data_IF_140484453763
#
_entry.id   IF_140484453763
#
_cell.length_a   1.000
_cell.length_b   1.000
_cell.length_c   1.000
_cell.angle_alpha   90.00
_cell.angle_beta   90.00
_cell.angle_gamma   90.00
#
_symmetry.space_group_name_H-M   'P 1'
#
loop_
_entity.id
_entity.type
_entity.pdbx_description
1 polymer ?
#
# COMPACT_ATOMS: atom_id res chain seq x y z
N UNK A 1 10.58 7.05 3.37
CA UNK A 1 10.23 5.63 2.55
C UNK A 1 9.11 5.46 2.67
N UNK A 2 8.53 5.08 1.71
CA UNK A 2 6.91 4.44 1.89
C UNK A 2 7.20 2.76 1.56
N UNK A 3 6.36 2.08 2.83
CA UNK A 3 6.12 0.66 2.29
C UNK A 3 4.25 0.49 1.84
N UNK A 4 4.33 -0.40 0.93
CA UNK A 4 3.16 -0.73 0.26
C UNK A 4 2.42 -2.32 1.03
N UNK A 5 1.63 -2.89 1.37
CA UNK A 5 0.95 -4.44 1.56
C UNK A 5 -0.45 -4.84 1.66
N UNK A 6 -0.52 -5.87 1.18
CA UNK A 6 -2.26 -6.19 1.19
C UNK A 6 -2.11 -7.18 2.15
N UNK A 7 -3.35 -7.61 2.86
CA UNK A 7 -3.81 -8.49 3.85
C UNK A 7 -5.44 -8.46 3.11
N UNK A 8 -5.36 -9.81 3.90
CA UNK A 8 -6.80 -10.57 3.27
C UNK A 8 -7.18 -10.65 4.94
N UNK A 9 -8.36 -10.19 4.54
CA UNK A 9 -9.37 -9.79 6.29
C UNK A 9 -10.71 -10.17 6.16
N UNK A 10 -10.76 -11.67 6.35
CA UNK A 10 -12.38 -12.58 6.88
C UNK A 10 -13.19 -11.57 7.57
N UNK A 11 -14.31 -11.67 6.70
CA UNK A 11 -15.49 -11.04 7.34
C UNK A 11 -16.60 -11.90 6.88
N UNK A 12 -17.66 -11.65 8.30
CA UNK A 12 -18.94 -12.60 8.50
C UNK A 12 -19.73 -12.44 7.37
N UNK A 13 -19.90 -11.66 7.21
CA UNK A 13 -20.98 -11.30 5.59
C UNK A 13 -20.10 -11.02 4.36
N UNK A 14 -19.34 -10.91 3.88
CA UNK A 14 -18.67 -10.89 2.90
C UNK A 14 -17.58 -11.77 2.28
N UNK A 15 -17.02 -12.48 3.08
CA UNK A 15 -16.07 -13.42 3.00
C UNK A 15 -15.21 -13.16 3.33
N UNK A 16 -13.98 -12.59 2.39
CA UNK A 16 -12.42 -12.40 2.60
C UNK A 16 -12.76 -11.41 1.52
N UNK A 17 -11.66 -10.02 2.13
CA UNK A 17 -11.52 -8.97 1.46
C UNK A 17 -10.26 -8.65 1.54
N UNK A 18 -9.80 -7.55 0.54
CA UNK A 18 -8.12 -7.56 0.37
C UNK A 18 -8.04 -6.22 0.95
N UNK A 19 -7.05 -5.69 1.79
CA UNK A 19 -7.13 -4.43 2.01
C UNK A 19 -5.38 -4.63 1.73
N UNK A 20 -5.42 -3.22 1.09
CA UNK A 20 -4.32 -2.71 0.40
C UNK A 20 -3.06 -1.45 1.70
N UNK A 21 -2.40 -1.28 2.35
CA UNK A 21 -2.04 0.33 2.69
C UNK A 21 -1.07 0.36 1.85
N UNK A 22 -0.73 1.71 2.57
CA UNK A 22 0.71 2.56 2.44
C UNK A 22 0.68 3.32 3.37
N UNK A 23 2.31 3.10 3.98
CA UNK A 23 2.67 3.35 5.08
C UNK A 23 4.13 4.37 5.10
N UNK A 24 4.20 5.11 5.86
CA UNK A 24 5.35 6.15 5.94
C UNK A 24 6.50 5.45 7.14
N UNK A 25 7.26 5.19 6.59
CA UNK A 25 8.64 4.27 7.13
C UNK A 25 9.15 4.92 8.51
N UNK A 26 9.06 6.32 8.04
CA UNK A 26 9.64 6.50 9.71
C UNK A 26 8.86 7.11 10.62
N UNK A 27 7.74 7.46 10.84
CA UNK A 27 7.06 8.15 11.82
C UNK A 27 5.74 6.93 11.97
N UNK A 28 5.38 5.98 11.10
CA UNK A 28 4.59 4.90 11.54
C UNK A 28 2.92 5.09 10.81
N UNK A 29 3.55 6.30 10.12
CA UNK A 29 1.87 6.42 9.84
C UNK A 29 1.11 6.04 8.22
N UNK A 30 0.24 5.21 8.55
CA UNK A 30 -0.68 5.40 7.87
C UNK A 30 -0.88 5.95 6.76
N UNK A 31 -0.60 6.15 5.35
CA UNK A 31 -0.80 7.05 4.53
C UNK A 31 -2.12 7.32 3.41
N UNK A 32 -2.52 5.86 3.42
CA UNK A 32 -3.83 5.85 2.57
C UNK A 32 -3.55 3.77 2.83
N UNK A 33 -4.97 4.07 2.60
CA UNK A 33 -5.88 2.43 2.26
C UNK A 33 -6.87 2.13 1.74
N UNK A 34 -7.31 1.07 1.22
CA UNK A 34 -8.21 0.59 0.40
C UNK A 34 -8.53 -0.75 0.11
N UNK A 35 -9.76 -1.06 0.80
CA UNK A 35 -10.75 -2.09 1.03
C UNK A 35 -11.31 -2.57 -0.26
N UNK A 36 -11.37 -3.87 -0.80
CA UNK A 36 -11.73 -4.41 -1.86
C UNK A 36 -11.64 -6.09 -2.12
N UNK A 37 -12.76 -6.51 -2.80
CA UNK A 37 -13.15 -7.61 -2.60
C UNK A 37 -12.18 -8.88 -3.51
N UNK A 38 -11.18 -8.05 -4.21
CA UNK A 38 -10.42 -9.20 -4.58
C UNK A 38 -8.59 -7.96 -4.66
N UNK A 39 -8.13 -8.66 -4.44
CA UNK A 39 -6.45 -7.96 -4.51
C UNK A 39 -5.59 -7.79 -6.06
N UNK A 40 -6.65 -7.15 -6.37
CA UNK A 40 -6.18 -6.41 -7.96
C UNK A 40 -5.38 -5.71 -8.12
N UNK A 41 -4.54 -5.47 -9.14
CA UNK A 41 -3.75 -4.16 -9.55
C UNK A 41 -4.70 -3.11 -9.40
N UNK A 42 -5.94 -2.74 -9.29
CA UNK A 42 -6.41 -1.41 -9.72
C UNK A 42 -6.85 -1.17 -7.57
N UNK A 43 -6.74 -2.15 -6.79
CA UNK A 43 -7.22 -2.18 -5.36
C UNK A 43 -5.82 -1.63 -5.03
N UNK A 44 -4.61 -2.26 -5.24
CA UNK A 44 -3.17 -1.56 -5.24
C UNK A 44 -3.06 0.10 -5.29
N UNK A 45 -3.42 0.51 -6.57
CA UNK A 45 -3.27 1.29 -7.43
C UNK A 45 -4.26 2.31 -6.55
N UNK A 46 -5.38 2.24 -6.22
CA UNK A 46 -6.46 3.35 -5.63
C UNK A 46 -5.57 3.26 -4.21
N UNK A 47 -4.93 3.00 -3.22
CA UNK A 47 -4.57 2.91 -2.01
C UNK A 47 -3.20 3.91 -1.96
N UNK A 48 -2.32 3.38 -3.42
CA UNK A 48 -1.17 4.71 -3.45
C UNK A 48 -1.77 5.86 -4.08
N UNK A 49 -2.90 6.05 -4.56
CA UNK A 49 -3.39 7.41 -4.96
C UNK A 49 -4.15 8.20 -3.68
N UNK A 50 -4.90 7.24 -3.12
CA UNK A 50 -4.73 7.81 -1.29
C UNK A 50 -3.79 8.67 -0.64
N UNK A 51 -2.68 7.51 -0.99
CA UNK A 51 -1.70 7.74 -0.14
C UNK A 51 -0.79 9.20 -0.74
N UNK A 52 -0.84 9.55 -2.10
CA UNK A 52 -0.16 10.55 -2.81
C UNK A 52 -0.96 11.39 -2.17
N UNK A 53 -2.36 11.55 -2.47
CA UNK A 53 -3.50 12.78 -1.78
C UNK A 53 -3.26 13.22 -0.52
N UNK A 54 -3.05 12.60 0.14
CA UNK A 54 -2.71 12.38 1.59
C UNK A 54 -1.17 13.23 2.09
N UNK A 55 -0.23 12.53 1.50
CA UNK A 55 1.10 13.06 1.24
C UNK A 55 1.67 14.50 0.84
N UNK A 56 0.89 14.18 -0.63
CA UNK A 56 1.19 15.59 -1.46
C UNK A 56 0.48 16.27 -1.99
N UNK A 57 -0.81 16.55 -1.89
CA UNK A 57 -2.67 17.21 -1.91
C UNK A 57 -2.88 17.04 -3.40
N UNK A 58 -2.32 16.30 -3.71
CA UNK A 58 -2.57 15.98 -5.60
C UNK A 58 -1.93 15.00 -6.48
N UNK A 59 -2.49 14.38 -7.04
CA UNK A 59 -2.21 13.33 -7.33
C UNK A 59 -1.76 13.95 -8.86
N UNK A 60 -0.71 13.85 -9.38
CA UNK A 60 -0.07 14.69 -10.39
C UNK A 60 1.68 13.90 -10.54
N UNK A 61 1.86 14.31 -12.10
CA UNK A 61 3.21 13.43 -12.41
C UNK A 61 4.39 13.89 -11.11
N UNK A 62 5.16 13.50 -10.91
CA UNK A 62 6.25 13.60 -9.90
C UNK A 62 6.01 14.09 -8.59
N UNK A 63 4.98 13.52 -8.24
CA UNK A 63 4.34 13.88 -6.80
C UNK A 63 5.43 13.80 -5.63
N UNK A 64 6.04 12.59 -5.96
CA UNK A 64 6.79 11.99 -4.75
C UNK A 64 8.07 11.43 -5.50
N UNK A 65 8.83 12.57 -6.02
CA UNK A 65 9.48 12.66 -6.61
C UNK A 65 10.76 11.88 -5.57
N UNK A 66 11.65 11.12 -6.25
CA UNK A 66 12.86 10.32 -5.52
C UNK A 66 12.56 9.76 -4.12
N UNK A 67 11.32 9.37 -3.79
CA UNK A 67 10.84 8.75 -2.70
C UNK A 67 10.90 7.32 -3.12
N UNK A 68 11.51 6.12 -2.42
CA UNK A 68 11.37 4.81 -2.28
C UNK A 68 9.96 3.88 -2.37
N UNK A 69 9.77 3.81 -2.85
CA UNK A 69 8.08 2.66 -2.92
C UNK A 69 8.83 1.27 -2.54
N UNK A 70 8.39 0.45 -1.27
CA UNK A 70 8.74 -0.93 -1.27
C UNK A 70 7.69 -1.73 -0.89
N UNK A 71 7.68 -2.41 -1.95
CA UNK A 71 6.62 -3.67 -2.13
C UNK A 71 6.86 -5.13 -2.17
N UNK A 72 6.43 -6.22 -2.19
CA UNK A 72 7.08 -7.49 -2.60
C UNK A 72 6.45 -8.11 -3.99
N UNK A 73 6.82 -9.59 -4.23
CA UNK A 73 6.39 -9.68 -5.43
C UNK A 73 5.06 -10.11 -5.94
N UNK A 74 4.23 -9.60 -4.95
CA UNK A 74 2.94 -9.90 -5.76
C UNK A 74 2.42 -9.42 -6.43
N UNK A 75 1.51 -10.24 -7.37
CA UNK A 75 1.45 -10.08 -8.68
C UNK A 75 0.31 -8.49 -8.75
N UNK A 76 -0.08 -8.53 -7.76
CA UNK A 76 -0.94 -6.39 -8.02
C UNK A 76 0.25 -5.51 -8.19
N UNK A 77 0.99 -6.01 -7.29
CA UNK A 77 2.55 -4.57 -7.34
C UNK A 77 3.22 -5.14 -8.65
N UNK A 78 3.61 -6.36 -9.23
CA UNK A 78 4.38 -6.49 -10.13
C UNK A 78 3.63 -5.61 -11.34
N UNK A 79 2.45 -5.72 -11.62
CA UNK A 79 1.38 -5.57 -12.75
C UNK A 79 1.95 -3.94 -13.00
N UNK A 80 2.15 -3.84 -14.73
CA UNK A 80 2.46 -3.00 -15.56
C UNK A 80 1.65 -1.87 -14.91
N UNK A 81 0.82 -1.78 -14.75
CA UNK A 81 -0.13 -1.13 -14.31
C UNK A 81 0.37 -0.23 -12.93
N UNK A 82 0.50 -0.95 -11.67
CA UNK A 82 1.42 -0.50 -10.41
C UNK A 82 2.77 0.00 -11.16
N UNK A 83 3.17 -0.79 -11.98
CA UNK A 83 4.75 -0.01 -12.33
C UNK A 83 4.53 1.20 -13.00
N UNK A 84 3.83 1.57 -13.59
CA UNK A 84 3.80 2.70 -14.10
C UNK A 84 3.24 3.51 -13.77
N UNK A 85 2.17 3.49 -12.87
CA UNK A 85 2.04 4.44 -12.51
C UNK A 85 3.00 4.71 -10.81
N UNK A 86 3.82 3.95 -9.91
CA UNK A 86 5.28 4.28 -9.55
C UNK A 86 5.92 5.12 -9.99
N UNK A 87 6.01 4.80 -11.89
CA UNK A 87 6.81 5.93 -12.12
C UNK A 87 6.32 6.77 -12.76
N UNK A 88 5.25 7.12 -12.76
CA UNK A 88 4.34 8.17 -12.97
C UNK A 88 4.78 9.10 -11.69
N UNK A 89 4.15 8.82 -10.59
CA UNK A 89 5.06 9.75 -9.78
C UNK A 89 6.13 10.33 -8.90
N UNK A 90 6.79 9.65 -9.54
CA UNK A 90 8.67 9.91 -10.06
C UNK A 90 9.32 9.00 -8.48
N UNK A 91 8.60 7.64 -7.96
CA UNK A 91 8.98 7.00 -7.02
C UNK A 91 9.92 5.79 -7.65
N UNK A 92 10.58 5.27 -6.60
CA UNK A 92 11.49 4.25 -6.86
C UNK A 92 10.85 3.10 -6.51
N UNK A 93 10.85 2.31 -6.98
CA UNK A 93 10.10 0.40 -6.54
C UNK A 93 11.74 -0.25 -6.04
N UNK A 94 11.22 -0.36 -4.55
CA UNK A 94 12.17 -1.70 -4.06
C UNK A 94 11.71 -2.59 -3.53
N UNK A 95 12.28 -3.81 -4.21
CA UNK A 95 11.60 -4.79 -3.53
C UNK A 95 12.32 -5.54 -2.58
N UNK A 96 11.65 -6.37 -1.70
CA UNK A 96 11.34 -6.71 -0.27
C UNK A 96 12.12 -7.93 -0.35
N UNK A 97 13.23 -8.27 -0.67
CA UNK A 97 14.03 -9.46 -0.64
C UNK A 97 14.34 -10.51 0.39
N UNK A 98 14.38 -9.09 1.52
CA UNK A 98 14.33 -10.05 2.70
C UNK A 98 13.59 -9.25 3.69
N UNK A 99 13.00 -9.66 4.23
CA UNK A 99 11.90 -8.79 5.07
C UNK A 99 12.31 -7.77 6.39
N UNK A 100 11.77 -6.80 6.16
CA UNK A 100 12.60 -5.47 7.01
C UNK A 100 11.44 -5.17 8.40
N UNK A 101 11.72 -6.00 9.59
CA UNK A 101 10.58 -6.43 10.51
C UNK A 101 9.97 -4.96 11.07
N UNK A 102 10.39 -3.72 10.58
CA UNK A 102 9.97 -2.52 11.42
C UNK A 102 8.75 -2.45 10.24
N UNK A 103 8.89 -2.35 8.83
CA UNK A 103 8.04 -1.84 7.94
C UNK A 103 7.05 -2.89 8.09
N UNK A 104 7.01 -4.22 8.23
CA UNK A 104 6.40 -5.19 8.11
C UNK A 104 5.24 -5.36 9.50
N UNK A 105 6.07 -4.74 10.34
CA UNK A 105 5.02 -4.45 11.92
C UNK A 105 5.04 -3.45 11.67
N UNK A 106 4.82 -1.99 10.89
CA UNK A 106 3.71 -0.87 11.22
C UNK A 106 2.60 -1.51 10.05
N UNK A 107 2.85 -2.20 9.30
CA UNK A 107 1.04 -2.67 8.65
C UNK A 107 0.91 -3.52 9.22
N UNK A 108 1.58 -4.34 9.90
CA UNK A 108 0.84 -5.64 10.45
C UNK A 108 0.16 -5.08 11.97
N UNK A 109 0.50 -3.89 12.60
CA UNK A 109 0.21 -3.05 13.59
C UNK A 109 -1.99 -2.26 12.91
N UNK A 110 -1.23 -1.69 11.76
CA UNK A 110 -2.67 -1.26 11.11
C UNK A 110 -3.39 -2.06 10.92
N UNK A 111 -3.51 -3.43 9.95
CA UNK A 111 -4.26 -4.28 9.88
C UNK A 111 -4.65 -4.96 10.89
N UNK A 112 -4.05 -4.92 12.05
CA UNK A 112 -4.77 -5.70 13.67
C UNK A 112 -5.74 -4.23 14.00
N UNK A 113 -5.81 -3.20 13.71
CA UNK A 113 -6.41 -1.98 14.20
C UNK A 113 -7.85 -2.13 13.57
N UNK A 114 -7.28 -2.31 12.52
CA UNK A 114 -8.56 -2.20 11.79
C UNK A 114 -9.39 -3.48 11.61
N UNK A 115 -9.00 -4.65 12.20
CA UNK A 115 -9.92 -6.02 12.68
C UNK A 115 -10.70 -5.87 13.74
N UNK A 116 -10.05 -5.07 14.39
CA UNK A 116 -10.72 -5.14 15.82
C UNK A 116 -11.58 -3.68 15.23
N UNK A 117 -11.90 -3.37 14.95
CA UNK A 117 -12.70 -2.26 14.28
C UNK A 117 -13.90 -2.26 13.48
N UNK A 118 -13.65 -3.16 12.66
CA UNK A 118 -14.70 -3.78 11.74
C UNK A 118 -15.10 -5.17 11.22
N UNK A 119 -14.89 -6.05 12.86
CA UNK A 119 -14.81 -7.47 12.71
C UNK A 119 -15.67 -7.76 13.61
#
# INVERSE_FOLDING_TARGET
MWGTDAAVIPTVEDGNIALFVVVEHWNAEALGWHVAEKADRFAAAQALDLAIHTACGAVRADAARGLLLRHDHGSAFMSDHVQNQIAFFGMTPSFAFVRQPETNGVAERFIRTLKEQVV
#
